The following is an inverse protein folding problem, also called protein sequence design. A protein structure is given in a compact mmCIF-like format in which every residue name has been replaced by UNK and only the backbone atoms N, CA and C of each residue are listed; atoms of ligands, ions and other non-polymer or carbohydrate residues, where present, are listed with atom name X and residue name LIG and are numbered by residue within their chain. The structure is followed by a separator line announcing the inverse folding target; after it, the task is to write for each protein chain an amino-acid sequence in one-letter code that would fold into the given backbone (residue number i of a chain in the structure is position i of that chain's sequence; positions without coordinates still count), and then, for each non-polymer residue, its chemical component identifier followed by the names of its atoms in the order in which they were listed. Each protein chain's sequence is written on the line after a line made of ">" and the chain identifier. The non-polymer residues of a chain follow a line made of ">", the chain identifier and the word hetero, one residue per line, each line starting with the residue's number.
data_IF_311583371298
#
_entry.id   IF_311583371298
#
_cell.length_a   1.000
_cell.length_b   1.000
_cell.length_c   1.000
_cell.angle_alpha   90.00
_cell.angle_beta   90.00
_cell.angle_gamma   90.00
#
_symmetry.space_group_name_H-M   'P 1'
#
loop_
_entity.id
_entity.type
_entity.pdbx_description
1 polymer ?
#
# COMPACT_ATOMS: atom_id res chain seq x y z
N UNK A 1 -16.63 -40.65 -12.42
CA UNK A 1 -14.96 -40.11 -12.26
C UNK A 1 -15.22 -38.27 -12.54
N UNK A 2 -15.67 -37.54 -11.12
CA UNK A 2 -16.19 -35.92 -11.07
C UNK A 2 -14.63 -35.41 -11.69
N UNK A 3 -15.02 -34.23 -12.62
CA UNK A 3 -13.80 -33.53 -12.96
C UNK A 3 -13.86 -32.89 -12.30
N UNK A 4 -12.72 -32.33 -10.90
CA UNK A 4 -13.32 -31.48 -10.70
C UNK A 4 -12.43 -29.51 -11.00
N UNK A 5 -13.33 -29.36 -11.80
CA UNK A 5 -13.02 -27.83 -12.66
C UNK A 5 -12.34 -26.43 -11.05
N UNK A 6 -10.97 -26.62 -11.53
CA UNK A 6 -10.41 -25.74 -10.72
C UNK A 6 -10.81 -24.28 -11.98
N UNK A 7 -11.87 -23.54 -11.62
CA UNK A 7 -12.12 -22.56 -11.46
C UNK A 7 -11.12 -21.05 -11.04
N UNK A 8 -10.49 -20.86 -12.33
CA UNK A 8 -9.65 -19.75 -11.82
C UNK A 8 -10.26 -18.65 -11.06
N UNK A 9 -10.26 -18.68 -9.97
CA UNK A 9 -10.45 -17.01 -9.72
C UNK A 9 -9.36 -16.07 -9.42
N UNK A 10 -7.98 -16.38 -9.94
CA UNK A 10 -7.10 -15.50 -9.98
C UNK A 10 -6.90 -14.48 -11.17
N UNK A 11 -7.99 -14.54 -11.67
CA UNK A 11 -7.72 -13.72 -13.10
C UNK A 11 -8.41 -12.13 -12.62
N UNK A 12 -9.87 -12.48 -12.10
CA UNK A 12 -10.76 -11.63 -11.58
C UNK A 12 -10.26 -10.87 -10.98
N UNK A 13 -9.42 -11.19 -10.19
CA UNK A 13 -8.61 -10.18 -8.78
C UNK A 13 -8.06 -9.04 -8.68
N UNK A 14 -6.88 -10.10 -10.02
CA UNK A 14 -5.93 -9.12 -10.48
C UNK A 14 -6.57 -7.82 -12.41
N UNK A 15 -8.05 -8.06 -12.49
CA UNK A 15 -8.42 -7.09 -13.89
C UNK A 15 -8.64 -5.84 -13.00
N UNK A 16 -7.40 -4.81 -12.29
CA UNK A 16 -7.59 -4.29 -12.46
C UNK A 16 -6.56 -3.02 -13.13
N UNK A 17 -6.95 -1.60 -13.68
CA UNK A 17 -6.06 -1.23 -14.45
C UNK A 17 -4.97 -1.03 -13.84
N UNK A 18 -3.54 -1.11 -14.11
CA UNK A 18 -2.26 -0.51 -13.99
C UNK A 18 -2.72 1.20 -14.27
N UNK A 19 -2.28 1.84 -12.85
CA UNK A 19 -2.53 3.38 -12.82
C UNK A 19 -1.35 4.05 -13.71
N UNK A 20 -1.85 5.53 -14.41
CA UNK A 20 -0.83 5.65 -15.07
C UNK A 20 0.53 6.64 -13.86
N UNK A 21 1.49 6.96 -14.37
CA UNK A 21 2.42 7.40 -13.62
C UNK A 21 2.14 8.73 -13.84
N UNK A 22 1.82 9.50 -12.47
CA UNK A 22 1.59 11.19 -12.68
C UNK A 22 3.09 11.89 -12.50
N UNK A 23 3.12 13.06 -12.63
CA UNK A 23 4.43 13.60 -12.31
C UNK A 23 4.02 14.12 -11.15
N UNK A 24 4.72 14.55 -9.96
CA UNK A 24 4.24 15.08 -9.14
C UNK A 24 5.65 16.74 -9.19
N UNK A 25 4.93 17.70 -9.21
CA UNK A 25 5.42 18.94 -8.81
C UNK A 25 5.79 19.11 -7.06
N UNK A 26 6.45 20.67 -7.19
CA UNK A 26 7.34 20.82 -5.98
C UNK A 26 6.04 21.14 -5.36
N UNK A 27 5.03 21.51 -5.27
CA UNK A 27 4.00 22.05 -4.47
C UNK A 27 3.43 20.29 -4.34
N UNK A 28 3.09 19.37 -5.32
CA UNK A 28 2.76 18.06 -4.71
C UNK A 28 3.91 17.71 -3.30
N UNK A 29 4.92 17.76 -3.93
CA UNK A 29 5.99 17.12 -2.54
C UNK A 29 5.79 17.83 -1.04
N UNK A 30 5.82 18.94 -1.40
CA UNK A 30 5.49 20.14 -0.23
C UNK A 30 4.42 19.72 0.31
N UNK A 31 3.43 19.16 -0.12
CA UNK A 31 2.39 19.09 0.20
C UNK A 31 2.04 17.77 1.15
N UNK A 32 2.38 16.83 0.52
CA UNK A 32 3.22 15.42 0.92
C UNK A 32 3.78 15.49 2.18
N UNK A 33 4.75 15.89 2.13
CA UNK A 33 6.22 15.81 3.33
C UNK A 33 5.07 16.70 4.57
N UNK A 34 4.82 17.70 4.60
CA UNK A 34 4.17 18.51 5.22
C UNK A 34 2.79 17.45 5.82
N UNK A 35 2.01 16.83 5.37
CA UNK A 35 0.62 16.37 5.69
C UNK A 35 1.31 15.02 6.49
N UNK A 36 2.30 14.43 6.07
CA UNK A 36 2.52 13.04 6.37
C UNK A 36 3.10 12.93 7.69
N UNK A 37 3.79 14.23 8.28
CA UNK A 37 4.17 14.37 9.72
C UNK A 37 3.30 14.36 10.59
N UNK A 38 1.50 14.48 10.55
CA UNK A 38 0.45 14.16 11.16
C UNK A 38 1.16 12.83 12.06
N UNK A 39 0.39 11.63 10.82
CA UNK A 39 1.08 10.20 10.77
C UNK A 39 1.78 10.07 11.45
N UNK A 40 3.55 10.49 10.85
CA UNK A 40 4.57 10.30 11.47
C UNK A 40 5.07 10.84 12.97
N UNK A 41 3.81 11.23 13.53
CA UNK A 41 3.68 11.86 15.25
C UNK A 41 3.52 10.64 16.05
N UNK A 42 2.92 9.48 15.51
CA UNK A 42 2.35 8.91 16.43
C UNK A 42 2.58 6.97 15.25
N UNK A 43 3.70 7.20 14.59
CA UNK A 43 3.73 6.31 13.43
C UNK A 43 3.13 4.37 13.83
N UNK A 44 3.64 4.17 15.07
CA UNK A 44 2.74 3.09 15.67
C UNK A 44 1.47 2.94 15.78
N UNK A 45 1.16 4.17 16.59
CA UNK A 45 -0.38 3.96 16.70
C UNK A 45 -1.16 4.03 14.91
N UNK A 46 -0.48 5.16 14.19
CA UNK A 46 -1.07 5.37 12.91
C UNK A 46 -0.66 3.62 11.85
N UNK A 47 0.09 2.93 12.01
CA UNK A 47 0.43 1.90 11.58
C UNK A 47 -0.72 0.87 11.92
N UNK A 48 -0.76 0.74 13.37
CA UNK A 48 -1.50 -0.09 13.99
C UNK A 48 -3.04 0.45 13.22
N UNK A 49 -3.66 0.89 13.35
CA UNK A 49 -5.20 2.07 12.99
C UNK A 49 -5.08 1.35 11.16
N UNK A 50 -4.20 1.82 10.33
CA UNK A 50 -4.37 1.58 9.08
C UNK A 50 -4.19 0.33 8.73
N UNK A 51 -3.43 -0.89 9.17
CA UNK A 51 -3.48 -2.24 9.09
C UNK A 51 -4.89 -2.76 9.61
N UNK A 52 -5.51 -2.62 11.04
CA UNK A 52 -6.65 -3.02 11.79
C UNK A 52 -7.84 -2.57 10.92
N UNK A 53 -7.76 -1.54 10.33
CA UNK A 53 -9.13 -0.88 9.43
C UNK A 53 -9.03 -1.72 8.29
N UNK A 54 -8.17 -2.15 7.76
CA UNK A 54 -7.73 -2.84 6.61
C UNK A 54 -8.56 -3.98 6.39
N UNK A 55 -7.92 -4.76 7.68
CA UNK A 55 -8.44 -6.45 7.77
C UNK A 55 -9.71 -6.32 8.47
N UNK A 56 -10.68 -5.32 9.05
CA UNK A 56 -11.68 -4.91 9.56
C UNK A 56 -12.74 -4.92 7.72
N UNK A 57 -12.38 -3.89 7.27
CA UNK A 57 -13.09 -3.22 5.96
C UNK A 57 -13.03 -4.69 5.72
N UNK A 58 -12.20 -5.54 5.28
CA UNK A 58 -11.67 -6.57 4.05
C UNK A 58 -11.57 -7.80 4.98
N UNK A 59 -12.25 -8.47 5.74
CA UNK A 59 -11.62 -9.58 6.59
C UNK A 59 -10.94 -11.05 5.68
N UNK A 60 -11.58 -11.00 4.30
CA UNK A 60 -10.87 -12.16 3.31
C UNK A 60 -9.49 -11.80 3.64
N UNK A 61 -8.62 -10.44 3.65
CA UNK A 61 -7.40 -10.73 3.87
C UNK A 61 -6.65 -11.18 4.65
N UNK A 62 -7.14 -11.32 5.99
CA UNK A 62 -6.42 -11.58 7.12
C UNK A 62 -6.67 -12.35 7.05
N UNK A 63 -6.79 -13.99 5.94
CA UNK A 63 -6.69 -14.89 5.84
C UNK A 63 -5.29 -15.22 4.95
N UNK A 64 -4.57 -13.69 4.44
CA UNK A 64 -3.38 -14.05 3.92
C UNK A 64 -1.84 -14.15 3.99
N UNK A 65 -2.10 -13.76 5.82
CA UNK A 65 -1.41 -13.58 6.68
C UNK A 65 -1.51 -14.88 7.50
N UNK A 66 -0.59 -15.74 7.77
CA UNK A 66 -0.13 -17.26 8.34
C UNK A 66 -0.36 -16.87 10.19
N UNK A 67 -0.03 -15.61 10.85
CA UNK A 67 0.42 -15.44 11.95
C UNK A 67 -1.44 -14.99 12.44
N UNK A 68 -2.22 -14.68 11.69
CA UNK A 68 -3.52 -13.85 11.82
C UNK A 68 -4.80 -14.76 11.51
N UNK A 69 -4.41 -15.40 10.62
CA UNK A 69 -5.82 -15.87 9.70
C UNK A 69 -6.99 -16.74 10.58
N UNK A 70 -6.44 -17.29 11.99
CA UNK A 70 -6.98 -18.24 12.26
C UNK A 70 -7.83 -17.16 14.11
N UNK A 71 -7.10 -16.15 13.95
CA UNK A 71 -7.29 -15.22 15.45
C UNK A 71 -8.50 -14.45 15.27
N UNK A 72 -9.37 -13.68 16.22
CA UNK A 72 -10.75 -12.95 16.21
C UNK A 72 -9.84 -11.53 16.18
N UNK A 73 -9.79 -10.33 14.73
CA UNK A 73 -9.17 -9.59 14.72
C UNK A 73 -9.15 -8.14 15.99
N UNK A 74 -9.68 -8.48 16.81
CA UNK A 74 -9.81 -7.47 18.17
C UNK A 74 -9.12 -7.99 19.14
N UNK A 75 -8.62 -9.35 18.86
CA UNK A 75 -7.59 -9.98 19.74
C UNK A 75 -6.00 -9.87 19.23
N UNK A 76 -6.32 -9.45 18.23
CA UNK A 76 -4.92 -9.33 17.49
C UNK A 76 -3.75 -7.65 17.24
N UNK A 77 -4.56 -6.62 17.58
CA UNK A 77 -4.07 -5.43 17.48
C UNK A 77 -3.15 -4.90 18.82
N UNK A 78 -2.95 -6.08 19.57
CA UNK A 78 -2.22 -5.36 20.83
C UNK A 78 -1.25 -6.70 20.43
N UNK A 79 -1.15 -7.47 20.06
CA UNK A 79 -0.10 -8.24 20.01
C UNK A 79 1.59 -7.91 19.01
N UNK A 80 2.54 -8.17 19.39
CA UNK A 80 3.54 -8.06 19.07
C UNK A 80 3.76 -8.17 17.35
N UNK A 81 3.06 -9.55 16.95
CA UNK A 81 3.18 -10.00 15.43
C UNK A 81 2.22 -8.63 14.80
N UNK A 82 1.21 -8.09 14.92
CA UNK A 82 0.52 -7.12 14.41
C UNK A 82 0.93 -5.81 14.64
N UNK A 83 1.81 -5.12 15.43
CA UNK A 83 2.48 -4.09 15.78
C UNK A 83 3.59 -4.38 14.41
N UNK A 84 3.86 -5.05 14.43
CA UNK A 84 5.49 -5.58 14.11
C UNK A 84 5.20 -5.36 12.22
N UNK A 85 3.93 -6.18 12.12
CA UNK A 85 3.00 -6.47 10.37
C UNK A 85 2.95 -4.72 10.21
N UNK A 86 2.12 -4.50 10.86
CA UNK A 86 1.82 -2.90 10.62
C UNK A 86 2.97 -1.89 10.36
N UNK A 87 3.99 -2.02 11.34
CA UNK A 87 5.05 -1.05 11.38
C UNK A 87 6.64 -0.88 9.72
N UNK A 88 5.75 -2.23 9.95
CA UNK A 88 6.61 -2.43 8.00
C UNK A 88 5.82 -1.76 6.83
N UNK A 89 4.65 -1.91 7.31
CA UNK A 89 4.17 -1.35 6.06
C UNK A 89 3.91 0.19 5.79
N UNK A 90 3.72 0.94 7.14
CA UNK A 90 3.88 2.19 7.69
C UNK A 90 5.07 2.64 7.12
N UNK A 91 6.60 2.09 7.63
CA UNK A 91 7.65 2.47 7.12
C UNK A 91 8.17 2.40 5.70
N UNK A 92 7.60 1.19 5.19
CA UNK A 92 7.24 1.65 3.27
C UNK A 92 6.90 2.66 2.79
N UNK A 93 5.77 2.87 3.44
CA UNK A 93 5.24 4.87 3.13
C UNK A 93 6.33 6.11 3.60
N UNK A 94 6.75 6.03 4.62
CA UNK A 94 7.67 6.72 5.05
C UNK A 94 8.91 6.57 4.17
N UNK A 95 9.65 5.74 4.09
CA UNK A 95 10.72 5.34 3.13
C UNK A 95 10.03 6.31 1.52
N UNK A 96 9.14 6.17 0.96
CA UNK A 96 8.72 6.53 -0.20
C UNK A 96 8.72 8.28 0.26
N UNK A 97 7.87 8.80 1.08
CA UNK A 97 7.80 9.87 1.15
C UNK A 97 9.07 11.01 1.95
N UNK A 98 10.12 10.09 2.82
CA UNK A 98 11.60 10.63 2.86
C UNK A 98 12.33 10.47 1.49
N UNK A 99 12.01 9.53 0.57
CA UNK A 99 12.28 9.87 -0.36
C UNK A 99 11.82 10.66 -1.67
N UNK A 100 11.25 11.60 -1.31
CA UNK A 100 10.47 13.19 -2.28
C UNK A 100 11.24 14.08 -2.51
N UNK A 101 12.38 13.82 -3.24
CA UNK A 101 12.93 15.25 -3.95
C UNK A 101 12.86 15.76 -5.01
N UNK A 102 13.18 16.96 -5.47
CA UNK A 102 12.58 17.58 -6.70
C UNK A 102 13.90 16.78 -7.79
N UNK A 103 14.63 16.25 -7.17
CA UNK A 103 15.64 15.48 -8.36
C UNK A 103 14.84 13.84 -9.21
N UNK A 104 15.22 13.70 -10.28
CA UNK A 104 14.33 12.83 -11.06
C UNK A 104 15.35 11.19 -10.94
N UNK A 105 16.69 11.59 -10.43
CA UNK A 105 16.93 10.31 -10.27
C UNK A 105 16.15 9.93 -8.55
N UNK A 106 16.02 10.33 -7.97
CA UNK A 106 15.44 9.84 -6.15
C UNK A 106 14.11 9.22 -7.73
N UNK A 107 13.41 9.20 -8.33
CA UNK A 107 12.43 8.77 -8.32
C UNK A 107 12.21 7.64 -8.83
N UNK A 108 13.82 7.35 -9.18
CA UNK A 108 14.09 5.60 -9.64
C UNK A 108 14.32 4.92 -8.35
N UNK A 109 14.79 5.80 -7.40
CA UNK A 109 14.91 5.56 -6.05
C UNK A 109 13.83 4.97 -5.28
N UNK A 110 12.61 5.60 -4.90
CA UNK A 110 11.07 5.56 -4.76
C UNK A 110 10.76 4.11 -5.35
N UNK A 111 10.49 4.22 -6.85
CA UNK A 111 10.55 2.79 -7.79
C UNK A 111 11.36 1.76 -7.24
N UNK A 112 12.57 1.80 -6.97
CA UNK A 112 13.22 0.41 -6.82
C UNK A 112 12.86 0.14 -5.63
N UNK A 113 12.35 1.07 -4.25
CA UNK A 113 12.16 0.64 -2.94
C UNK A 113 10.07 0.03 -2.94
N UNK A 114 9.16 0.69 -3.88
CA UNK A 114 7.95 0.28 -3.91
C UNK A 114 8.27 -1.58 -4.57
N UNK A 115 8.98 -1.62 -5.84
CA UNK A 115 9.42 -2.57 -6.71
C UNK A 115 9.61 -3.63 -6.01
N UNK A 116 10.58 -3.81 -4.74
CA UNK A 116 11.15 -4.66 -4.29
C UNK A 116 9.74 -5.64 -2.81
N UNK A 117 8.99 -4.27 -2.52
CA UNK A 117 7.89 -4.51 -1.62
C UNK A 117 6.97 -5.33 -2.87
N UNK A 118 6.94 -4.94 -3.86
CA UNK A 118 5.85 -5.67 -5.11
C UNK A 118 6.41 -7.00 -5.51
N UNK A 119 7.57 -7.53 -5.97
CA UNK A 119 8.35 -8.33 -5.98
C UNK A 119 7.88 -9.89 -5.12
N UNK A 120 8.10 -8.81 -3.85
CA UNK A 120 7.66 -9.30 -2.53
C UNK A 120 6.08 -10.19 -2.69
N UNK A 121 5.31 -9.21 -2.76
CA UNK A 121 4.01 -9.57 -2.67
C UNK A 121 3.47 -10.19 -4.12
N UNK A 122 3.88 -10.50 -5.09
CA UNK A 122 3.71 -11.27 -6.11
C UNK A 122 4.05 -12.51 -6.08
N UNK A 123 5.15 -12.90 -5.53
CA UNK A 123 5.68 -13.88 -4.93
C UNK A 123 4.67 -14.84 -4.23
N UNK A 124 4.03 -13.80 -3.40
CA UNK A 124 2.84 -14.72 -2.01
C UNK A 124 1.63 -14.39 -2.96
N UNK A 125 1.43 -14.33 -4.12
CA UNK A 125 0.15 -14.28 -5.24
C UNK A 125 -0.63 -13.20 -4.26
N UNK A 126 -0.25 -12.24 -4.06
CA UNK A 126 -0.99 -11.24 -3.31
C UNK A 126 -2.18 -10.31 -4.57
N UNK A 127 -3.03 -10.11 -4.75
CA UNK A 127 -4.03 -10.09 -5.73
C UNK A 127 -3.88 -8.09 -5.73
N UNK A 128 -3.77 -7.40 -7.00
CA UNK A 128 -4.60 -6.35 -7.29
C UNK A 128 -5.47 -5.55 -6.75
N UNK A 129 -6.08 -6.77 -6.55
CA UNK A 129 -7.80 -5.91 -5.61
C UNK A 129 -7.31 -6.05 -4.43
N UNK A 130 -6.49 -6.55 -3.15
CA UNK A 130 -6.16 -6.49 -2.47
C UNK A 130 -5.39 -5.22 -2.20
N UNK A 131 -4.05 -4.78 -2.98
CA UNK A 131 -3.72 -3.73 -2.99
C UNK A 131 -4.39 -2.56 -3.02
N UNK A 132 -5.65 -2.94 -3.83
CA UNK A 132 -6.55 -1.40 -4.25
C UNK A 132 -7.78 -1.41 -3.02
N UNK A 133 -7.76 -2.19 -2.02
CA UNK A 133 -8.23 -2.30 -0.91
C UNK A 133 -7.32 -1.41 0.27
N UNK A 134 -6.07 -1.86 0.35
CA UNK A 134 -5.19 -1.33 0.98
C UNK A 134 -4.96 0.35 1.08
N UNK A 135 -4.74 0.59 -0.90
CA UNK A 135 -4.75 1.95 -1.55
C UNK A 135 -6.35 2.52 -0.33
N UNK A 136 -6.97 2.44 -0.40
CA UNK A 136 -8.52 3.24 -0.17
C UNK A 136 -8.50 3.18 1.19
N UNK A 137 -8.08 2.09 2.01
CA UNK A 137 -8.14 2.42 3.66
C UNK A 137 -6.30 3.82 3.84
N UNK A 138 -5.68 3.57 3.08
CA UNK A 138 -4.88 4.73 3.26
C UNK A 138 -5.25 5.78 3.44
N UNK A 139 -6.20 6.42 2.00
CA UNK A 139 -7.06 7.35 1.57
C UNK A 139 -7.55 7.75 2.50
N UNK A 140 -8.56 6.92 3.21
CA UNK A 140 -9.41 7.14 4.33
C UNK A 140 -8.98 7.67 5.33
N UNK A 141 -7.80 7.01 6.40
CA UNK A 141 -6.86 7.45 7.43
C UNK A 141 -6.45 8.54 7.22
N UNK A 142 -5.22 8.83 5.80
CA UNK A 142 -4.73 10.57 6.07
C UNK A 142 -5.82 11.19 5.79
N UNK A 143 -6.62 10.88 5.15
CA UNK A 143 -7.41 12.14 4.88
C UNK A 143 -8.16 12.99 6.40
N UNK A 144 -8.79 11.83 7.36
CA UNK A 144 -9.33 11.45 8.49
C UNK A 144 -8.06 12.40 9.42
N UNK A 145 -7.24 11.65 9.36
CA UNK A 145 -6.14 12.21 10.35
C UNK A 145 -5.48 13.44 9.92
N UNK A 146 -5.05 14.03 8.50
CA UNK A 146 -5.14 15.28 8.68
C UNK A 146 -5.39 16.34 8.10
N UNK A 147 -6.79 16.01 7.54
CA UNK A 147 -8.32 17.23 7.38
C UNK A 147 -7.62 17.45 6.13
N UNK A 148 -7.22 16.50 5.43
CA UNK A 148 -6.35 16.99 3.97
C UNK A 148 -7.88 18.23 3.20
N UNK A 149 -7.49 18.97 2.58
CA UNK A 149 -8.21 19.70 1.63
C UNK A 149 -7.92 19.12 -0.10
N UNK A 150 -8.54 19.93 -0.87
CA UNK A 150 -8.92 19.08 -2.57
C UNK A 150 -7.00 19.17 -3.00
N UNK A 151 -6.17 19.44 -3.14
CA UNK A 151 -4.97 20.14 -3.86
C UNK A 151 -4.50 19.30 -3.00
N UNK A 152 -4.48 18.87 -1.82
CA UNK A 152 -3.66 17.65 -0.98
C UNK A 152 -3.92 16.49 -1.31
N UNK A 153 -5.54 16.68 -1.26
CA UNK A 153 -5.51 15.15 -1.81
C UNK A 153 -5.28 14.44 -3.04
N UNK A 154 -5.49 15.81 -3.69
CA UNK A 154 -4.72 15.37 -5.29
C UNK A 154 -3.03 15.17 -5.51
N UNK A 155 -2.58 15.22 -4.49
CA UNK A 155 -0.89 15.48 -4.40
C UNK A 155 -0.62 13.72 -3.96
N UNK A 156 -1.70 13.63 -2.84
CA UNK A 156 -1.47 12.09 -2.27
C UNK A 156 -2.40 11.35 -3.42
N UNK A 157 -3.08 11.62 -4.50
CA UNK A 157 -3.41 10.64 -5.26
C UNK A 157 -2.80 10.43 -6.36
N UNK A 158 -2.06 11.54 -7.10
CA UNK A 158 -0.87 11.16 -7.85
C UNK A 158 0.71 10.27 -7.22
N UNK A 159 0.88 10.70 -6.15
CA UNK A 159 1.69 9.67 -5.21
C UNK A 159 1.40 8.21 -5.29
N UNK A 160 0.30 8.02 -4.87
CA UNK A 160 -0.52 6.96 -4.77
C UNK A 160 -0.29 5.93 -6.27
N UNK A 161 -0.72 6.72 -7.32
CA UNK A 161 -0.64 6.57 -8.97
C UNK A 161 0.93 6.05 -9.11
N UNK A 162 1.73 6.47 -8.37
CA UNK A 162 2.96 6.33 -9.00
C UNK A 162 3.10 5.04 -8.53
N UNK A 163 3.04 4.44 -6.53
CA UNK A 163 2.82 4.21 -5.55
C UNK A 163 2.36 2.15 -6.48
N UNK A 164 1.37 2.18 -6.91
CA UNK A 164 0.11 1.45 -7.22
C UNK A 164 0.61 0.88 -8.53
N UNK A 165 1.37 2.15 -9.54
CA UNK A 165 1.84 1.52 -10.76
C UNK A 165 2.83 0.70 -10.82
N UNK A 166 3.72 0.92 -9.93
CA UNK A 166 4.65 0.17 -9.84
C UNK A 166 4.60 -1.35 -9.13
N UNK A 167 4.15 -1.27 -7.96
CA UNK A 167 3.31 -2.61 -7.74
C UNK A 167 2.70 -3.82 -8.59
N UNK A 168 2.07 -3.07 -9.32
CA UNK A 168 0.69 -3.35 -10.70
C UNK A 168 1.86 -3.81 -11.19
N UNK A 169 2.52 -3.49 -12.01
CA UNK A 169 3.68 -4.40 -13.04
C UNK A 169 4.50 -5.04 -12.26
N UNK A 170 4.73 -5.04 -11.46
CA UNK A 170 5.50 -5.85 -10.25
C UNK A 170 4.51 -7.41 -10.29
N UNK A 171 3.42 -7.10 -9.82
CA UNK A 171 2.14 -8.23 -9.36
C UNK A 171 2.20 -9.09 -10.87
N UNK A 172 1.98 -8.08 -11.83
CA UNK A 172 1.49 -8.42 -13.22
C UNK A 172 3.29 -9.31 -14.35
N UNK A 173 4.36 -9.26 -13.51
CA UNK A 173 5.47 -10.19 -13.50
C UNK A 173 6.53 -8.88 -14.67
N UNK A 174 6.31 -7.29 -14.87
CA UNK A 174 7.11 -6.38 -15.19
C UNK A 174 8.14 -5.98 -14.86
N UNK A 175 8.72 -6.73 -13.69
CA UNK A 175 9.00 -5.78 -12.68
C UNK A 175 10.66 -5.40 -12.97
N UNK A 176 11.31 -5.83 -13.83
CA UNK A 176 12.41 -5.75 -14.83
C UNK A 176 12.70 -4.07 -14.82
N UNK A 177 11.91 -3.44 -15.29
CA UNK A 177 11.82 -1.87 -15.85
C UNK A 177 12.43 -1.15 -14.27
N UNK A 178 12.32 -1.75 -12.85
CA UNK A 178 12.50 -0.73 -11.95
C UNK A 178 13.76 -1.65 -11.29
N UNK A 179 14.91 -2.10 -11.98
CA UNK A 179 16.09 -2.67 -11.59
C UNK A 179 17.55 -1.43 -11.58
#
# INVERSE_FOLDING_TARGET
>A
MGNTIHKSVSTSENNYPTPEIATLSETDVENIQRTWKIPAAAPHDSATLIFYTFLEKFPHNQQKFPAFKDKPLAELKDTVEFRAHSSRIFNVFSSVVDGLDKDTEMMKGIKKIVADVGKFHAKKKVTKKSHIEVREVIVEVLCAACKLNDEEKESWTKLLDIFFHVMFECIDGRSEQFL
#
